data_IF_725854705076
#
_entry.id   IF_725854705076
#
_cell.length_a   1.000
_cell.length_b   1.000
_cell.length_c   1.000
_cell.angle_alpha   90.00
_cell.angle_beta   90.00
_cell.angle_gamma   90.00
#
_symmetry.space_group_name_H-M   'P 1'
#
loop_
_entity.id
_entity.type
_entity.pdbx_description
1 polymer ?
#
# COMPACT_ATOMS: atom_id res chain seq x y z
N UNK A 1 1.31 11.51 -11.95
CA UNK A 1 1.59 10.09 -11.23
C UNK A 1 2.58 10.25 -10.51
N UNK A 2 3.65 10.34 -9.81
CA UNK A 2 5.13 9.89 -9.03
C UNK A 2 4.89 11.33 -7.65
N UNK A 3 4.14 12.73 -7.97
CA UNK A 3 3.83 13.55 -7.49
C UNK A 3 3.00 13.13 -6.42
N UNK A 4 1.69 12.50 -6.97
CA UNK A 4 1.00 12.03 -5.92
C UNK A 4 1.48 10.50 -5.06
N UNK A 5 1.82 10.11 -5.53
CA UNK A 5 2.78 8.87 -4.66
C UNK A 5 3.69 9.62 -3.66
N UNK A 6 4.78 10.47 -3.62
CA UNK A 6 5.48 11.18 -3.23
C UNK A 6 4.49 11.85 -1.73
N UNK A 7 3.50 12.66 -2.25
CA UNK A 7 2.29 13.21 -1.58
C UNK A 7 1.45 12.01 -0.38
N UNK A 8 1.08 11.08 -1.21
CA UNK A 8 0.16 10.04 -0.29
C UNK A 8 1.45 9.55 1.02
N UNK A 9 2.43 8.75 0.54
CA UNK A 9 3.22 8.47 1.44
C UNK A 9 3.91 8.79 2.21
N UNK A 10 4.16 10.04 2.01
CA UNK A 10 4.30 11.07 3.32
C UNK A 10 3.64 11.49 4.30
N UNK A 11 2.39 11.41 3.72
CA UNK A 11 1.06 11.33 4.68
C UNK A 11 1.20 10.23 5.28
N UNK A 12 0.88 9.14 4.75
CA UNK A 12 1.05 7.69 5.26
C UNK A 12 1.88 7.30 6.33
N UNK A 13 3.21 7.95 6.25
CA UNK A 13 4.20 7.84 6.64
C UNK A 13 3.72 8.59 8.62
N UNK A 14 3.42 9.71 7.72
CA UNK A 14 3.60 10.90 9.00
C UNK A 14 2.26 9.61 10.21
N UNK A 15 1.08 9.65 9.51
CA UNK A 15 -0.27 8.81 9.92
C UNK A 15 -0.18 7.58 11.30
N UNK A 16 1.17 6.59 10.58
CA UNK A 16 1.56 5.32 10.85
C UNK A 16 2.66 5.75 11.74
N UNK A 17 3.10 7.13 11.97
CA UNK A 17 4.67 7.28 12.67
C UNK A 17 5.48 6.21 12.39
N UNK A 18 5.56 6.58 10.99
CA UNK A 18 6.84 5.13 10.48
C UNK A 18 7.68 6.45 9.91
N UNK A 19 8.89 6.14 9.71
CA UNK A 19 9.76 6.74 8.72
C UNK A 19 10.68 6.15 7.36
N UNK A 20 9.84 5.24 6.73
CA UNK A 20 9.96 4.55 5.85
C UNK A 20 9.09 3.78 5.07
N UNK A 21 9.00 3.95 3.61
CA UNK A 21 7.42 2.87 3.02
C UNK A 21 8.51 2.08 1.87
N UNK A 22 7.94 1.34 1.47
CA UNK A 22 7.99 0.31 0.16
C UNK A 22 7.24 1.07 -0.47
N UNK A 23 7.70 1.35 -2.17
CA UNK A 23 6.66 1.67 -2.92
C UNK A 23 7.13 1.34 -4.20
N UNK A 24 6.21 0.33 -4.83
CA UNK A 24 5.82 -0.72 -5.97
C UNK A 24 5.05 -0.83 -7.19
N UNK A 25 5.89 -1.09 -7.87
CA UNK A 25 5.26 -1.03 -9.08
C UNK A 25 5.41 -2.13 -9.86
N UNK A 26 4.10 -3.17 -10.28
CA UNK A 26 4.08 -4.09 -10.97
C UNK A 26 3.68 -4.21 -12.57
N UNK A 27 4.82 -3.86 -13.63
CA UNK A 27 4.12 -3.54 -14.95
C UNK A 27 4.66 -4.71 -16.12
N UNK A 28 3.21 -5.51 -16.43
CA UNK A 28 3.03 -6.97 -16.71
C UNK A 28 2.84 -8.22 -16.13
N UNK A 29 2.08 -8.94 -16.63
CA UNK A 29 2.21 -10.38 -16.36
C UNK A 29 3.73 -10.81 -15.24
N UNK A 30 4.99 -10.68 -15.65
CA UNK A 30 6.18 -11.42 -15.10
C UNK A 30 6.14 -10.76 -13.94
N UNK A 31 5.72 -9.25 -14.17
CA UNK A 31 6.06 -8.27 -12.77
C UNK A 31 4.79 -8.86 -11.94
N UNK A 32 4.27 -9.33 -11.89
CA UNK A 32 3.40 -9.93 -10.85
C UNK A 32 1.86 -9.11 -10.93
N UNK A 33 1.72 -8.16 -12.38
CA UNK A 33 0.92 -7.83 -12.50
C UNK A 33 -0.63 -8.31 -12.63
N UNK A 34 -1.70 -8.32 -11.61
CA UNK A 34 -2.99 -8.57 -11.33
C UNK A 34 -3.90 -8.23 -12.20
N UNK A 35 -4.56 -7.15 -12.19
CA UNK A 35 -5.47 -5.86 -12.58
C UNK A 35 -4.85 -5.34 -13.67
N UNK A 36 -5.27 -5.30 -14.66
CA UNK A 36 -4.41 -4.63 -16.31
C UNK A 36 -5.36 -2.92 -15.67
N UNK A 37 -4.50 -2.91 -15.25
CA UNK A 37 -4.05 -1.10 -15.12
C UNK A 37 -3.06 -0.78 -14.13
N UNK A 38 -2.49 0.05 -14.54
CA UNK A 38 -0.99 0.94 -13.95
C UNK A 38 -1.34 1.52 -12.39
N UNK A 39 -1.37 0.79 -11.48
CA UNK A 39 -1.01 1.12 -9.88
C UNK A 39 -0.21 0.90 -9.38
N UNK A 40 -0.07 1.77 -8.07
CA UNK A 40 1.31 2.07 -7.02
C UNK A 40 0.69 1.68 -5.85
N UNK A 41 1.80 0.03 -5.42
CA UNK A 41 1.61 0.21 -3.67
C UNK A 41 2.32 0.76 -3.33
N UNK A 42 1.30 1.65 -1.85
CA UNK A 42 2.82 2.21 -1.11
C UNK A 42 2.40 1.55 0.18
N UNK A 43 3.35 1.22 0.93
CA UNK A 43 3.41 0.07 2.23
C UNK A 43 4.15 0.69 3.53
N UNK A 44 3.40 0.96 4.36
CA UNK A 44 4.43 2.17 5.42
C UNK A 44 4.99 0.94 5.88
N UNK A 45 6.32 1.03 6.47
CA UNK A 45 7.05 0.10 6.74
C UNK A 45 7.70 0.34 8.40
N UNK A 46 7.63 -1.01 9.39
CA UNK A 46 7.90 -0.40 10.79
C UNK A 46 9.73 -1.40 11.04
N UNK A 47 10.41 -0.85 11.81
CA UNK A 47 11.75 -2.02 12.00
C UNK A 47 11.47 -2.75 12.57
N UNK A 48 11.55 -4.53 11.91
CA UNK A 48 11.56 -5.61 12.14
C UNK A 48 10.49 -6.23 11.88
N UNK A 49 9.39 -5.20 11.20
CA UNK A 49 7.99 -5.99 10.55
C UNK A 49 8.19 -7.15 9.58
N UNK A 50 9.37 -7.73 9.45
CA UNK A 50 9.85 -9.01 8.77
C UNK A 50 10.83 -9.00 9.47
N UNK A 51 10.59 -10.74 9.53
CA UNK A 51 12.17 -11.29 10.13
C UNK A 51 13.76 -10.76 9.58
N UNK A 52 13.44 -11.13 8.19
CA UNK A 52 14.59 -10.78 6.74
C UNK A 52 13.89 -9.71 6.55
N UNK A 53 14.47 -8.55 6.06
CA UNK A 53 14.13 -7.78 5.37
C UNK A 53 13.85 -8.00 3.81
N UNK A 54 14.56 -8.64 3.29
CA UNK A 54 14.49 -9.46 1.41
C UNK A 54 12.93 -10.17 1.17
N UNK A 55 12.23 -10.77 2.81
CA UNK A 55 11.49 -11.64 2.81
C UNK A 55 10.04 -10.65 2.39
N UNK A 56 10.25 -8.94 2.43
CA UNK A 56 9.21 -8.79 1.71
C UNK A 56 9.16 -8.89 -0.42
N UNK A 57 10.51 -9.21 -0.95
CA UNK A 57 9.38 -9.96 -2.26
C UNK A 57 9.11 -10.79 -2.43
N UNK A 58 9.38 -11.42 -1.23
CA UNK A 58 8.09 -12.74 -1.16
C UNK A 58 6.70 -12.52 -1.24
N UNK A 59 6.96 -12.07 -0.04
CA UNK A 59 5.40 -11.35 0.29
C UNK A 59 4.66 -10.30 -1.01
N UNK A 60 5.17 -9.68 -0.94
CA UNK A 60 4.76 -8.49 -2.16
C UNK A 60 4.14 -9.07 -3.50
N UNK A 61 5.34 -10.53 -3.68
CA UNK A 61 5.11 -11.18 -5.25
C UNK A 61 4.06 -12.18 -4.97
N UNK A 62 4.06 -13.00 -4.14
CA UNK A 62 2.98 -14.24 -3.95
C UNK A 62 2.04 -14.37 -2.67
N UNK A 63 2.31 -13.42 -1.86
CA UNK A 63 1.13 -13.72 -1.07
C UNK A 63 0.03 -12.59 -0.55
N UNK A 64 0.69 -11.56 -0.22
CA UNK A 64 -0.14 -10.33 -0.35
C UNK A 64 -1.22 -9.59 -1.40
N UNK A 65 -0.56 -9.11 -2.28
CA UNK A 65 -0.93 -8.22 -3.23
C UNK A 65 -1.87 -9.18 -4.09
N UNK A 66 -1.18 -10.15 -4.15
CA UNK A 66 -2.10 -10.96 -5.28
C UNK A 66 -3.42 -11.83 -4.82
N UNK A 67 -3.12 -11.91 -3.13
CA UNK A 67 -4.45 -12.72 -2.90
C UNK A 67 -5.23 -11.54 -2.39
N UNK A 68 -5.13 -9.93 -2.29
CA UNK A 68 -5.58 -8.76 -2.18
C UNK A 68 -6.15 -8.28 -3.29
N UNK A 69 -6.03 -8.89 -4.43
CA UNK A 69 -6.31 -8.56 -5.99
C UNK A 69 -7.01 -9.90 -6.51
N UNK A 70 -7.08 -10.79 -5.98
CA UNK A 70 -7.97 -12.21 -6.32
C UNK A 70 -9.33 -12.21 -5.54
N UNK A 71 -10.48 -12.43 -6.13
CA UNK A 71 -11.98 -12.33 -5.50
C UNK A 71 -11.82 -13.72 -4.23
N UNK A 72 -11.19 -14.53 -4.25
CA UNK A 72 -10.95 -15.82 -3.63
C UNK A 72 -10.81 -16.06 -2.29
N UNK A 73 -10.46 -15.16 -1.62
CA UNK A 73 -9.92 -14.80 -0.08
C UNK A 73 -10.56 -13.66 0.64
N UNK A 74 -12.10 -14.37 0.94
CA UNK A 74 -13.46 -13.50 1.55
C UNK A 74 -12.72 -13.43 3.08
N UNK A 75 -11.73 -14.10 4.20
CA UNK A 75 -12.22 -14.63 5.18
C UNK A 75 -11.16 -13.26 5.91
N UNK A 76 -10.20 -12.55 4.93
CA UNK A 76 -9.59 -11.36 4.86
C UNK A 76 -9.76 -9.73 4.56
N UNK A 77 -11.13 -9.82 4.00
CA UNK A 77 -11.57 -8.59 3.57
C UNK A 77 -12.10 -7.90 4.88
N UNK A 78 -11.62 -6.74 4.95
CA UNK A 78 -11.94 -5.32 5.57
C UNK A 78 -13.18 -4.91 5.75
N UNK A 79 -14.23 -4.73 6.59
CA UNK A 79 -15.50 -4.55 6.59
C UNK A 79 -15.27 -3.13 5.68
N UNK A 80 -16.68 -3.05 4.49
CA UNK A 80 -16.66 -1.91 3.89
C UNK A 80 -16.85 -0.40 4.97
N UNK A 81 -17.25 -0.60 6.05
CA UNK A 81 -17.18 0.78 6.91
C UNK A 81 -16.05 0.66 7.62
N UNK A 82 -14.97 -0.03 7.53
CA UNK A 82 -13.32 0.37 8.37
C UNK A 82 -12.76 1.21 6.92
N UNK A 83 -13.32 0.24 6.03
CA UNK A 83 -12.08 0.88 4.43
C UNK A 83 -12.76 2.38 4.44
N UNK A 84 -13.89 2.66 3.84
CA UNK A 84 -14.52 4.27 4.18
C UNK A 84 -13.90 5.37 5.32
N UNK A 85 -14.27 4.18 6.20
CA UNK A 85 -13.63 5.32 7.96
C UNK A 85 -12.20 5.93 7.50
N UNK A 86 -11.67 4.84 7.06
CA UNK A 86 -10.45 4.83 6.58
C UNK A 86 -9.75 5.92 5.57
N UNK A 87 -10.37 5.65 4.61
CA UNK A 87 -10.05 6.96 3.56
C UNK A 87 -10.66 8.43 3.88
N UNK A 88 -11.89 8.03 4.85
CA UNK A 88 -12.16 9.45 4.96
C UNK A 88 -10.97 10.37 5.96
N UNK A 89 -10.18 9.46 7.15
CA UNK A 89 -9.02 10.00 7.87
C UNK A 89 -8.27 10.60 6.60
N UNK A 90 -8.11 9.82 5.53
CA UNK A 90 -6.63 10.06 4.49
C UNK A 90 -7.29 11.11 4.03
N UNK A 91 -8.61 11.27 3.40
CA UNK A 91 -8.80 12.13 2.61
C UNK A 91 -8.45 13.45 3.34
N UNK A 92 -8.71 13.45 4.61
CA UNK A 92 -8.71 14.73 5.56
C UNK A 92 -7.17 15.14 5.14
N UNK A 93 -6.03 13.90 5.56
CA UNK A 93 -5.13 14.01 6.02
C UNK A 93 -3.91 14.25 4.78
N UNK A 94 -4.52 14.00 3.68
CA UNK A 94 -3.87 14.48 2.16
C UNK A 94 -4.45 15.98 1.79
N UNK A 95 -5.47 16.36 2.28
CA UNK A 95 -5.96 17.72 1.88
C UNK A 95 -5.39 18.67 2.87
N UNK A 96 -5.06 18.55 3.93
CA UNK A 96 -4.28 19.17 4.87
C UNK A 96 -3.07 19.59 4.83
N UNK A 97 -2.10 18.48 3.66
CA UNK A 97 -0.43 18.56 4.04
C UNK A 97 -0.26 18.94 2.68
N UNK A 98 0.69 20.20 3.16
CA UNK A 98 0.96 21.25 2.68
C UNK A 98 2.26 21.65 1.98
N UNK A 99 3.17 20.40 2.55
CA UNK A 99 4.46 20.25 1.69
C UNK A 99 4.60 19.82 0.22
N UNK A 100 4.10 20.61 -0.81
CA UNK A 100 4.35 20.41 -2.14
C UNK A 100 4.70 21.63 -2.65
#
# INVERSE_FOLDING_TARGET
MFRAVQKVQKVLEKYYKVSSSSVVIQDGPHAGQTVRHVHVHILPRRPNDFPNNDEIYSEVSNHWLEKHDKKDSKEQWRELGDMSSEAAVYRRLINEYKDV
#
